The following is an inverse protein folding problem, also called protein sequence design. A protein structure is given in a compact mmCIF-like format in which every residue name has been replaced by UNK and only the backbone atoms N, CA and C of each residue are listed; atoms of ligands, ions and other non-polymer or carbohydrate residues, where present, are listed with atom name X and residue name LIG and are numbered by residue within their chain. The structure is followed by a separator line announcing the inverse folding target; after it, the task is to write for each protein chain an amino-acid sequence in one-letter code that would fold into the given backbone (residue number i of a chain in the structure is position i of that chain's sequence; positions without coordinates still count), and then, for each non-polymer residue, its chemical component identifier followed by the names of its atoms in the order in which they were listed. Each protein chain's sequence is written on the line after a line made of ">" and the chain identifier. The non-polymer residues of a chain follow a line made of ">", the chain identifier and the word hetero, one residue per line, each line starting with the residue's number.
data_IF_249337946374
#
_entry.id   IF_249337946374
#
_cell.length_a   1.000
_cell.length_b   1.000
_cell.length_c   1.000
_cell.angle_alpha   90.00
_cell.angle_beta   90.00
_cell.angle_gamma   90.00
#
_symmetry.space_group_name_H-M   'P 1'
#
loop_
_entity.id
_entity.type
_entity.pdbx_description
1 polymer ?
#
# COMPACT_ATOMS: atom_id res chain seq x y z
N UNK A 1 26.32 -27.89 -25.50
CA UNK A 1 26.90 -25.91 -25.09
C UNK A 1 26.32 -26.15 -23.94
N UNK A 2 27.31 -26.54 -23.29
CA UNK A 2 26.89 -26.82 -21.32
C UNK A 2 26.83 -24.83 -21.11
N UNK A 3 27.96 -24.59 -21.19
CA UNK A 3 27.99 -23.20 -20.63
C UNK A 3 26.86 -22.04 -20.84
N UNK A 4 26.34 -22.94 -22.06
CA UNK A 4 25.43 -21.36 -22.09
C UNK A 4 23.65 -21.97 -22.01
N UNK A 5 23.77 -23.73 -21.71
CA UNK A 5 22.59 -24.07 -21.08
C UNK A 5 22.98 -23.59 -19.33
N UNK A 6 23.71 -23.60 -18.88
CA UNK A 6 24.23 -23.37 -17.56
C UNK A 6 23.27 -21.78 -16.96
N UNK A 7 24.57 -20.38 -18.57
CA UNK A 7 23.88 -19.15 -18.46
C UNK A 7 22.30 -19.04 -18.43
N UNK A 8 21.58 -19.52 -19.25
CA UNK A 8 20.53 -19.65 -19.11
C UNK A 8 19.16 -19.88 -18.47
N UNK A 9 19.60 -21.07 -17.49
CA UNK A 9 19.26 -21.41 -16.47
C UNK A 9 19.41 -20.36 -15.09
N UNK A 10 20.78 -19.79 -15.07
CA UNK A 10 20.64 -18.98 -13.94
C UNK A 10 20.00 -17.67 -14.28
N UNK A 11 19.74 -17.67 -15.63
CA UNK A 11 18.93 -16.16 -16.15
C UNK A 11 17.44 -16.62 -15.53
N UNK A 12 16.91 -17.61 -16.14
CA UNK A 12 15.56 -18.40 -16.09
C UNK A 12 14.94 -18.41 -14.25
N UNK A 13 16.20 -19.14 -13.62
CA UNK A 13 15.77 -18.75 -12.13
C UNK A 13 15.66 -17.76 -11.53
N UNK A 14 16.92 -16.54 -11.76
CA UNK A 14 16.93 -15.31 -10.98
C UNK A 14 15.27 -14.85 -11.56
N UNK A 15 14.59 -15.03 -12.71
CA UNK A 15 13.88 -14.25 -12.99
C UNK A 15 12.60 -14.71 -12.50
N UNK A 16 12.56 -16.14 -12.31
CA UNK A 16 11.51 -16.91 -11.53
C UNK A 16 11.35 -16.23 -9.93
N UNK A 17 12.81 -16.12 -9.18
CA UNK A 17 12.73 -15.90 -7.83
C UNK A 17 12.10 -14.69 -7.82
N UNK A 18 12.22 -13.75 -8.68
CA UNK A 18 12.06 -12.03 -8.64
C UNK A 18 10.18 -11.95 -8.99
N UNK A 19 10.21 -12.70 -9.95
CA UNK A 19 8.40 -13.17 -9.97
C UNK A 19 7.69 -13.37 -8.97
N UNK A 20 8.02 -14.35 -7.96
CA UNK A 20 7.98 -14.98 -7.33
C UNK A 20 8.02 -14.00 -6.02
N UNK A 21 8.50 -12.77 -5.51
CA UNK A 21 8.91 -12.17 -4.90
C UNK A 21 7.81 -11.16 -5.15
N UNK A 22 7.32 -10.55 -6.28
CA UNK A 22 6.55 -9.64 -6.36
C UNK A 22 5.58 -10.11 -6.46
N UNK A 23 4.93 -11.23 -6.69
CA UNK A 23 3.88 -11.83 -6.39
C UNK A 23 3.34 -12.45 -4.90
N UNK A 24 4.19 -12.52 -4.19
CA UNK A 24 4.09 -12.50 -2.62
C UNK A 24 4.03 -10.77 -2.09
N UNK A 25 4.56 -9.95 -2.25
CA UNK A 25 4.49 -8.70 -2.53
C UNK A 25 2.90 -8.08 -2.55
N UNK A 26 2.71 -8.67 -3.73
CA UNK A 26 1.19 -8.33 -4.55
C UNK A 26 0.36 -8.98 -3.60
N UNK A 27 0.35 -10.49 -3.20
CA UNK A 27 -0.49 -11.19 -2.35
C UNK A 27 -0.59 -10.67 -0.87
N UNK A 28 0.08 -9.72 -0.41
CA UNK A 28 0.27 -9.26 0.75
C UNK A 28 -0.70 -7.92 1.06
N UNK A 29 -0.62 -7.04 0.22
CA UNK A 29 -1.19 -5.68 -0.12
C UNK A 29 -2.76 -5.91 -0.78
N UNK A 30 -2.60 -6.89 -1.26
CA UNK A 30 -4.51 -7.64 -2.11
C UNK A 30 -5.19 -8.24 -0.76
N UNK A 31 -4.67 -9.09 -0.04
CA UNK A 31 -4.56 -9.23 1.45
C UNK A 31 -5.30 -8.12 2.38
N UNK A 32 -4.15 -7.00 2.75
CA UNK A 32 -4.91 -6.35 3.33
C UNK A 32 -5.56 -5.45 3.08
N UNK A 33 -5.91 -4.77 1.79
CA UNK A 33 -7.23 -4.83 1.43
C UNK A 33 -8.38 -5.36 0.92
N UNK A 34 -8.41 -6.00 1.28
CA UNK A 34 -9.56 -7.99 1.84
C UNK A 34 -9.89 -7.46 2.99
N UNK A 35 -9.44 -6.99 3.80
CA UNK A 35 -9.62 -6.48 5.55
C UNK A 35 -10.53 -5.13 5.85
N UNK A 36 -10.24 -3.96 4.25
CA UNK A 36 -10.64 -2.78 4.58
C UNK A 36 -12.32 -2.11 4.24
N UNK A 37 -12.75 -2.19 5.22
CA UNK A 37 -14.46 -1.67 4.84
C UNK A 37 -14.41 -1.07 3.75
N UNK A 38 -15.52 -0.46 3.22
CA UNK A 38 -15.90 0.64 2.05
C UNK A 38 -15.54 1.73 2.76
N UNK A 39 -15.45 2.47 3.56
CA UNK A 39 -15.36 3.36 4.24
C UNK A 39 -13.66 3.72 4.30
N UNK A 40 -13.32 3.00 4.83
CA UNK A 40 -11.85 2.64 5.21
C UNK A 40 -10.67 2.91 3.62
N UNK A 41 -11.19 1.69 2.83
CA UNK A 41 -10.83 1.55 1.60
C UNK A 41 -11.25 3.42 0.75
N UNK A 42 -11.85 3.89 0.97
CA UNK A 42 -12.16 5.36 0.87
C UNK A 42 -10.84 6.48 1.84
N UNK A 43 -10.64 5.88 2.97
CA UNK A 43 -9.76 6.12 3.56
C UNK A 43 -8.02 6.35 2.96
N UNK A 44 -8.68 5.37 2.78
CA UNK A 44 -6.52 4.63 2.02
C UNK A 44 -6.59 5.68 0.61
N UNK A 45 -7.28 5.11 -0.66
CA UNK A 45 -7.40 6.06 -1.17
C UNK A 45 -6.79 7.80 -1.11
N UNK A 46 -7.73 8.70 -0.17
CA UNK A 46 -7.01 10.05 0.20
C UNK A 46 -5.73 9.79 1.22
N UNK A 47 -5.28 9.18 1.20
CA UNK A 47 -4.22 9.16 2.14
C UNK A 47 -3.28 9.14 0.56
N UNK A 48 -3.42 8.69 0.30
CA UNK A 48 -2.50 7.95 -1.25
C UNK A 48 -2.73 9.07 -2.06
N UNK A 49 -3.60 9.79 -1.95
CA UNK A 49 -3.82 11.05 -3.07
C UNK A 49 -2.76 12.55 -2.46
N UNK A 50 -3.01 12.31 -0.78
CA UNK A 50 -2.57 13.32 -0.15
C UNK A 50 -0.74 13.39 -0.12
N UNK A 51 -0.37 11.63 -0.74
CA UNK A 51 1.32 11.60 -0.25
C UNK A 51 1.85 11.13 -1.42
N UNK A 52 2.46 12.65 -1.57
CA UNK A 52 3.59 13.23 -2.58
C UNK A 52 4.81 11.98 -2.72
N UNK A 53 4.47 10.81 -2.89
CA UNK A 53 5.82 10.40 -3.15
C UNK A 53 5.61 8.52 -2.47
N UNK A 54 7.09 8.44 -1.45
CA UNK A 54 6.68 7.42 -1.04
C UNK A 54 6.41 7.54 0.88
N UNK A 55 6.60 8.98 0.71
CA UNK A 55 6.70 9.08 2.13
C UNK A 55 6.44 10.65 2.43
N UNK A 56 5.71 10.54 3.59
CA UNK A 56 5.10 12.09 4.22
C UNK A 56 4.63 12.44 5.59
N UNK A 57 3.95 13.53 5.90
CA UNK A 57 3.30 13.83 6.70
C UNK A 57 1.83 14.30 6.49
N UNK A 58 1.09 13.58 7.32
CA UNK A 58 -0.46 13.93 7.10
C UNK A 58 -1.24 13.91 8.32
N UNK A 59 -2.22 14.69 8.62
CA UNK A 59 -3.11 15.27 9.43
C UNK A 59 -4.07 14.14 8.86
N UNK A 60 -4.86 13.46 10.22
CA UNK A 60 -5.81 12.38 9.55
C UNK A 60 -7.22 13.48 9.73
N UNK A 61 -7.15 14.08 10.70
CA UNK A 61 -8.37 14.89 10.75
C UNK A 61 -8.98 15.80 9.12
N UNK A 62 -7.42 16.03 8.65
CA UNK A 62 -7.97 16.68 7.11
C UNK A 62 -8.38 15.60 6.07
N UNK A 63 -7.78 14.49 6.36
CA UNK A 63 -8.25 13.29 5.12
C UNK A 63 -9.43 12.97 5.62
N UNK A 64 -10.27 12.77 7.01
CA UNK A 64 -11.71 12.76 6.75
C UNK A 64 -12.42 13.51 6.56
N UNK A 65 -11.54 14.61 6.63
CA UNK A 65 -13.08 16.23 5.98
C UNK A 65 -13.26 15.90 4.86
N UNK A 66 -12.03 15.75 4.04
CA UNK A 66 -12.25 15.65 2.42
C UNK A 66 -12.94 14.11 2.24
N UNK A 67 -12.68 13.14 2.69
CA UNK A 67 -13.17 11.95 2.14
C UNK A 67 -14.61 12.00 2.67
N UNK A 68 -15.26 12.92 3.84
CA UNK A 68 -16.41 12.76 4.35
C UNK A 68 -16.47 11.49 5.15
N UNK A 69 -15.82 11.38 5.82
CA UNK A 69 -15.45 9.78 6.91
C UNK A 69 -15.18 10.45 8.32
N UNK A 70 -14.89 9.58 9.10
CA UNK A 70 -14.94 10.12 10.73
C UNK A 70 -12.51 9.75 10.43
N UNK A 71 -12.25 10.90 11.60
CA UNK A 71 -11.22 10.41 12.01
C UNK A 71 -10.65 8.67 12.54
N UNK A 72 -11.47 8.67 13.11
CA UNK A 72 -11.48 6.98 13.91
C UNK A 72 -11.02 5.98 12.69
N UNK A 73 -11.95 6.24 11.31
CA UNK A 73 -12.02 4.80 10.21
C UNK A 73 -10.50 5.54 9.49
N UNK A 74 -10.00 6.95 9.32
CA UNK A 74 -8.46 6.80 9.00
C UNK A 74 -7.39 6.26 9.87
N UNK A 75 -7.24 6.19 10.86
CA UNK A 75 -6.52 5.91 11.97
C UNK A 75 -6.80 4.70 11.79
N UNK A 76 -8.15 3.95 11.93
CA UNK A 76 -7.92 2.27 11.94
C UNK A 76 -7.43 1.49 10.50
N UNK A 77 -7.52 2.28 9.52
CA UNK A 77 -7.48 2.34 7.40
C UNK A 77 -5.96 2.17 8.05
N UNK A 78 -5.09 3.29 8.22
CA UNK A 78 -3.65 3.20 8.89
C UNK A 78 -2.94 2.03 9.53
N UNK A 79 -4.26 1.78 10.66
CA UNK A 79 -3.29 0.77 11.62
C UNK A 79 -3.31 -1.07 10.67
N UNK A 80 -4.33 -0.84 10.23
CA UNK A 80 -5.04 -2.25 9.01
C UNK A 80 -3.41 -2.49 8.22
N UNK A 81 -3.25 -0.97 7.74
CA UNK A 81 -2.08 -1.62 6.44
C UNK A 81 -0.64 -0.96 7.13
N UNK A 82 -0.23 -0.76 8.26
CA UNK A 82 0.62 -0.73 9.04
C UNK A 82 0.30 -1.72 9.71
N UNK A 83 -0.23 -3.20 10.06
CA UNK A 83 -0.32 -4.67 10.84
C UNK A 83 0.51 -5.33 9.58
N UNK A 84 0.06 -5.30 8.39
CA UNK A 84 0.20 -5.90 6.97
C UNK A 84 1.91 -5.66 6.69
N UNK A 85 2.25 -4.61 6.95
CA UNK A 85 3.72 -4.10 6.88
C UNK A 85 3.51 -3.39 5.57
N UNK A 86 2.09 -2.84 4.73
CA UNK A 86 1.97 -2.16 3.54
C UNK A 86 3.02 -0.72 4.32
N UNK A 87 2.62 -0.27 4.88
CA UNK A 87 3.35 1.06 5.21
C UNK A 87 3.63 1.12 6.80
N UNK A 88 4.50 2.13 6.88
CA UNK A 88 5.35 2.39 8.52
C UNK A 88 4.31 3.95 8.96
N UNK A 89 3.97 3.97 10.35
CA UNK A 89 3.28 5.29 10.53
C UNK A 89 3.76 5.38 11.67
N UNK A 90 4.21 7.33 11.74
CA UNK A 90 5.19 7.28 13.37
C UNK A 90 4.14 8.96 13.61
N UNK A 91 3.96 8.61 14.57
CA UNK A 91 3.19 10.11 15.15
C UNK A 91 4.45 11.09 15.05
N UNK A 92 4.04 12.66 14.24
CA UNK A 92 4.53 13.60 14.42
C UNK A 92 4.45 14.83 15.51
N UNK A 93 3.80 14.04 16.62
CA UNK A 93 3.56 15.29 17.41
C UNK A 93 2.68 16.35 16.90
N UNK A 94 2.29 17.31 16.71
CA UNK A 94 1.47 18.44 16.63
C UNK A 94 1.56 18.32 14.64
N UNK A 95 2.38 17.89 13.80
CA UNK A 95 2.48 18.11 12.73
C UNK A 95 1.81 16.96 11.90
N UNK A 96 0.94 16.30 12.59
CA UNK A 96 0.45 15.34 12.29
C UNK A 96 1.16 13.54 11.66
N UNK A 97 0.65 12.83 11.09
CA UNK A 97 1.44 11.41 11.26
C UNK A 97 2.39 11.00 9.93
N UNK A 98 3.52 11.05 10.13
CA UNK A 98 4.26 10.39 9.46
C UNK A 98 3.69 9.06 8.79
N UNK A 99 4.49 9.20 7.51
CA UNK A 99 3.65 7.60 6.89
C UNK A 99 5.17 7.37 5.35
N UNK A 100 5.59 6.24 5.94
CA UNK A 100 6.22 5.55 4.41
C UNK A 100 5.95 4.50 4.04
N UNK A 101 5.93 4.36 2.74
CA UNK A 101 5.07 3.27 2.07
C UNK A 101 6.41 2.14 2.14
N UNK A 102 5.69 0.61 2.08
CA UNK A 102 7.12 -0.04 2.74
C UNK A 102 6.98 -1.46 1.61
N UNK A 103 5.65 -0.97 1.03
CA UNK A 103 4.89 -2.29 0.02
C UNK A 103 4.59 -1.36 -1.32
N UNK A 104 5.92 -1.08 -2.38
CA UNK A 104 5.22 -0.81 -3.65
C UNK A 104 4.00 -1.10 -4.27
N UNK A 105 3.73 -2.64 -4.07
CA UNK A 105 2.73 -3.48 -4.81
C UNK A 105 1.21 -2.66 -4.45
N UNK A 106 1.48 -1.76 -3.66
CA UNK A 106 0.13 -0.70 -3.69
C UNK A 106 -0.18 -0.02 -4.84
N UNK A 107 0.93 0.46 -5.01
CA UNK A 107 0.28 1.56 -6.29
C UNK A 107 -0.42 0.85 -7.14
N UNK A 108 0.04 -0.42 -8.01
CA UNK A 108 -0.92 -0.73 -8.76
C UNK A 108 -2.01 -1.45 -8.63
N UNK A 109 -2.57 -1.72 -7.38
CA UNK A 109 -3.93 -1.60 -6.92
C UNK A 109 -4.48 -0.09 -6.70
N UNK A 110 -4.51 1.10 -6.26
CA UNK A 110 -4.78 1.62 -6.33
C UNK A 110 -5.66 1.85 -7.24
N UNK A 111 -5.74 2.11 -8.38
CA UNK A 111 -6.82 2.03 -9.65
C UNK A 111 -8.02 0.89 -9.27
N UNK A 112 -7.70 -0.16 -8.92
CA UNK A 112 -8.83 -1.04 -8.56
C UNK A 112 -9.64 -0.81 -7.57
N UNK A 113 -9.34 -0.13 -6.55
CA UNK A 113 -9.81 0.92 -5.51
C UNK A 113 -10.73 1.54 -5.54
N UNK A 114 -9.95 2.80 -6.59
CA UNK A 114 -10.91 3.87 -6.94
C UNK A 114 -11.83 3.49 -7.92
N UNK A 115 -12.26 2.05 -8.51
CA UNK A 115 -13.39 1.74 -9.17
C UNK A 115 -13.88 0.98 -8.09
N UNK A 116 -13.99 0.07 -7.31
CA UNK A 116 -14.56 0.18 -6.28
C UNK A 116 -15.48 1.00 -5.60
N UNK A 117 -14.82 2.07 -5.33
CA UNK A 117 -15.79 2.92 -4.06
C UNK A 117 -16.15 3.74 -4.87
N UNK A 118 -15.78 3.98 -6.10
CA UNK A 118 -17.27 4.96 -7.50
C UNK A 118 -18.35 4.67 -7.14
N UNK A 119 -19.51 5.01 -7.20
CA UNK A 119 -20.96 5.07 -7.68
C UNK A 119 -20.78 4.80 -9.09
#
# INVERSE_FOLDING_TARGET
>A
MPEVVFVLFRLFRAVSEETAEENRKLAVVKSAIGTLSYTEMHAIIHIFEELDGVEGILVASKIADKAGITRSVVVNALRKFESAGVIESRSSGMKGTYIKVLNDAIYGELADMRRQVQP
#
